data_IF_051665950574
#
_entry.id   IF_051665950574
#
_cell.length_a   1.000
_cell.length_b   1.000
_cell.length_c   1.000
_cell.angle_alpha   90.00
_cell.angle_beta   90.00
_cell.angle_gamma   90.00
#
_symmetry.space_group_name_H-M   'P 1'
#
loop_
_entity.id
_entity.type
_entity.pdbx_description
1 polymer ?
#
# COMPACT_ATOMS: atom_id res chain seq x y z
N UNK A 1 15.55 1.93 -18.79
CA UNK A 1 14.99 3.25 -18.55
C UNK A 1 16.50 4.08 -19.97
N UNK A 2 15.71 4.75 -21.11
CA UNK A 2 16.90 5.66 -21.57
C UNK A 2 16.21 6.80 -21.20
N UNK A 3 17.17 8.12 -21.65
CA UNK A 3 16.85 9.08 -20.88
C UNK A 3 16.31 9.60 -21.50
N UNK A 4 15.50 9.94 -22.73
CA UNK A 4 14.35 10.62 -23.69
C UNK A 4 13.04 9.99 -22.65
N UNK A 5 12.75 8.61 -22.47
CA UNK A 5 12.22 7.98 -21.46
C UNK A 5 11.97 8.62 -19.83
N UNK A 6 12.89 9.37 -19.69
CA UNK A 6 12.72 9.78 -18.17
C UNK A 6 12.12 10.95 -18.39
N UNK A 7 12.59 11.68 -18.90
CA UNK A 7 11.96 13.40 -19.42
C UNK A 7 10.59 13.26 -19.81
N UNK A 8 10.33 12.48 -20.58
CA UNK A 8 8.83 11.81 -21.08
C UNK A 8 7.68 11.45 -19.54
N UNK A 9 8.24 10.70 -18.73
CA UNK A 9 7.68 10.14 -17.54
C UNK A 9 7.56 11.39 -16.70
N UNK A 10 8.87 11.87 -16.49
CA UNK A 10 9.01 13.32 -15.75
C UNK A 10 7.74 14.43 -16.17
N UNK A 11 7.57 14.64 -17.23
CA UNK A 11 6.63 16.06 -17.73
C UNK A 11 5.15 15.28 -17.58
N UNK A 12 5.34 13.63 -17.95
CA UNK A 12 3.87 13.54 -17.65
C UNK A 12 3.25 13.27 -16.49
N UNK A 13 4.37 12.92 -15.68
CA UNK A 13 4.11 13.10 -13.90
C UNK A 13 4.09 14.68 -13.70
N UNK A 14 4.48 15.12 -13.69
CA UNK A 14 4.49 16.93 -13.72
C UNK A 14 3.12 17.52 -13.90
N UNK A 15 2.46 17.13 -15.15
CA UNK A 15 1.34 17.60 -15.84
C UNK A 15 0.25 17.11 -15.11
N UNK A 16 0.05 16.07 -14.62
CA UNK A 16 -0.77 15.20 -14.15
C UNK A 16 -0.79 15.50 -12.92
N UNK A 17 0.52 16.09 -12.17
CA UNK A 17 0.21 16.63 -10.45
C UNK A 17 -0.23 17.85 -10.75
N UNK A 18 0.12 18.66 -11.60
CA UNK A 18 -0.54 20.28 -11.99
C UNK A 18 -2.08 19.93 -11.91
N UNK A 19 -2.57 19.24 -12.62
CA UNK A 19 -3.69 18.94 -13.10
C UNK A 19 -4.74 18.50 -12.06
N UNK A 20 -3.45 17.66 -11.50
CA UNK A 20 -4.63 17.11 -9.66
C UNK A 20 -4.56 18.79 -8.92
N UNK A 21 -4.04 19.54 -8.82
CA UNK A 21 -3.66 20.81 -8.28
C UNK A 21 -4.79 21.66 -8.92
N UNK A 22 -4.70 21.63 -9.68
CA UNK A 22 -6.19 22.49 -10.32
C UNK A 22 -7.40 21.75 -10.06
N UNK A 23 -7.71 20.18 -10.35
CA UNK A 23 -8.76 20.38 -9.67
C UNK A 23 -9.47 19.92 -8.04
N UNK A 24 -8.44 19.85 -7.25
CA UNK A 24 -8.39 19.56 -5.94
C UNK A 24 -9.10 21.33 -5.88
N UNK A 25 -8.76 22.45 -6.68
CA UNK A 25 -8.98 23.84 -6.36
C UNK A 25 -10.81 24.05 -6.88
N UNK A 26 -11.08 23.68 -8.24
CA UNK A 26 -12.26 23.30 -8.55
C UNK A 26 -13.43 22.72 -7.84
N UNK A 27 -12.34 20.92 -7.01
CA UNK A 27 -13.45 20.18 -5.99
C UNK A 27 -13.79 21.27 -4.84
N UNK A 28 -12.93 21.94 -4.19
CA UNK A 28 -13.51 22.62 -3.36
C UNK A 28 -14.22 23.90 -3.57
N UNK A 29 -14.70 24.37 -4.84
CA UNK A 29 -15.17 25.16 -5.57
C UNK A 29 -16.62 24.66 -5.73
N UNK A 30 -16.69 23.48 -5.90
CA UNK A 30 -18.22 22.94 -6.88
C UNK A 30 -18.80 22.41 -5.32
N UNK A 31 -18.13 21.83 -4.34
CA UNK A 31 -18.04 20.95 -2.96
C UNK A 31 -18.43 19.71 -3.15
N UNK A 32 -17.61 18.89 -4.68
CA UNK A 32 -17.49 17.45 -4.67
C UNK A 32 -16.48 16.95 -3.86
N UNK A 33 -16.48 15.54 -3.48
CA UNK A 33 -15.16 15.22 -2.90
C UNK A 33 -14.23 15.06 -4.12
N UNK A 34 -13.18 15.05 -3.56
CA UNK A 34 -11.62 15.53 -4.93
C UNK A 34 -11.53 14.06 -5.44
N UNK A 35 -12.03 12.99 -5.01
CA UNK A 35 -11.54 11.73 -5.25
C UNK A 35 -12.37 11.61 -6.50
N UNK A 36 -13.35 11.58 -6.74
CA UNK A 36 -14.35 11.53 -7.63
C UNK A 36 -13.33 12.47 -8.61
N UNK A 37 -12.99 13.50 -8.97
CA UNK A 37 -12.65 14.91 -10.00
C UNK A 37 -11.12 13.65 -10.22
N UNK A 38 -10.24 13.46 -9.14
CA UNK A 38 -9.15 12.40 -9.14
C UNK A 38 -9.32 11.23 -10.21
N UNK A 39 -10.35 10.73 -9.97
CA UNK A 39 -10.98 9.32 -10.80
C UNK A 39 -11.48 9.95 -12.35
N UNK A 40 -12.23 11.19 -12.15
CA UNK A 40 -13.22 11.98 -13.68
C UNK A 40 -11.67 12.01 -14.30
N UNK A 41 -10.17 12.87 -13.78
CA UNK A 41 -9.40 13.12 -14.71
C UNK A 41 -8.24 11.68 -15.41
N UNK A 42 -8.09 10.93 -14.17
CA UNK A 42 -7.84 9.82 -14.88
C UNK A 42 -8.47 8.66 -16.32
N UNK A 43 -10.08 8.75 -15.67
CA UNK A 43 -10.99 8.42 -16.96
C UNK A 43 -10.98 9.35 -18.05
N UNK A 44 -10.74 10.47 -18.06
CA UNK A 44 -10.63 11.52 -18.87
C UNK A 44 -9.22 11.04 -19.91
N UNK A 45 -8.07 10.74 -19.39
CA UNK A 45 -6.58 10.58 -20.06
C UNK A 45 -7.01 9.39 -19.98
N UNK A 46 -7.43 8.24 -19.53
CA UNK A 46 -7.18 7.06 -19.40
C UNK A 46 -8.29 6.49 -21.28
N UNK A 47 -8.33 5.60 -21.34
CA UNK A 47 -8.61 4.67 -22.75
C UNK A 47 -10.12 4.87 -23.44
N UNK A 48 -11.04 5.24 -22.39
CA UNK A 48 -12.34 5.71 -22.46
C UNK A 48 -11.99 7.52 -23.03
N UNK A 49 -11.27 8.25 -22.78
CA UNK A 49 -10.83 9.75 -23.28
C UNK A 49 -9.97 9.81 -23.90
N UNK A 50 -8.77 10.39 -23.51
CA UNK A 50 -7.76 10.66 -24.63
C UNK A 50 -6.87 9.82 -24.96
N UNK A 51 -7.29 8.03 -24.96
CA UNK A 51 -6.82 7.28 -25.71
C UNK A 51 -5.94 6.26 -24.58
N UNK A 52 -5.60 6.72 -23.39
CA UNK A 52 -3.67 6.13 -22.87
C UNK A 52 -4.36 4.68 -22.18
N UNK A 53 -3.80 3.94 -22.38
CA UNK A 53 -4.23 2.63 -22.38
C UNK A 53 -3.22 2.28 -20.72
N UNK A 54 -3.89 1.73 -20.19
CA UNK A 54 -3.46 1.29 -18.64
C UNK A 54 -3.28 -0.21 -18.33
N UNK A 55 -2.57 -0.54 -18.97
CA UNK A 55 -2.29 -2.00 -19.33
C UNK A 55 -0.80 -2.82 -18.18
N UNK A 56 -0.40 -1.95 -17.24
CA UNK A 56 0.54 -2.54 -16.88
C UNK A 56 -0.01 -2.27 -15.05
N UNK A 57 -0.60 -3.58 -14.84
CA UNK A 57 -1.22 -4.01 -13.39
C UNK A 57 0.48 -4.04 -12.92
N UNK A 58 1.80 -4.10 -12.72
CA UNK A 58 2.59 -4.38 -11.61
C UNK A 58 3.20 -2.51 -11.28
N UNK A 59 3.12 -1.69 -12.59
CA UNK A 59 3.05 -0.69 -12.81
C UNK A 59 2.45 -0.07 -11.62
N UNK A 60 1.07 -0.54 -11.97
CA UNK A 60 -0.05 -0.03 -10.87
C UNK A 60 0.05 0.03 -9.71
N UNK A 61 0.82 -0.81 -9.55
CA UNK A 61 1.08 -1.89 -8.13
C UNK A 61 2.18 -1.35 -7.44
N UNK A 62 3.53 -0.99 -8.13
CA UNK A 62 4.42 -0.47 -7.72
C UNK A 62 3.92 1.25 -7.56
N UNK A 63 3.47 1.73 -7.92
CA UNK A 63 3.11 3.17 -8.06
C UNK A 63 2.17 3.42 -6.55
N UNK A 64 1.00 2.52 -6.51
CA UNK A 64 -0.07 2.68 -5.42
C UNK A 64 0.99 2.36 -3.98
N UNK A 65 1.95 1.26 -4.41
CA UNK A 65 2.58 0.72 -2.64
C UNK A 65 3.56 1.91 -2.37
N UNK A 66 4.25 2.36 -3.48
CA UNK A 66 4.94 3.89 -2.99
C UNK A 66 4.06 4.78 -2.46
N UNK A 67 3.46 4.67 -3.32
CA UNK A 67 2.06 6.27 -2.79
C UNK A 67 1.32 6.03 -1.35
N UNK A 68 1.52 4.60 -0.99
CA UNK A 68 0.70 4.17 -0.01
C UNK A 68 1.93 3.98 1.37
N UNK A 69 2.91 4.39 0.94
CA UNK A 69 4.17 4.27 1.85
C UNK A 69 4.31 5.18 1.99
N UNK A 70 4.13 7.13 1.01
CA UNK A 70 4.32 7.91 1.40
C UNK A 70 2.92 9.00 2.73
N UNK A 71 1.87 8.41 2.30
CA UNK A 71 0.26 8.74 2.44
C UNK A 71 0.25 7.96 4.51
N UNK A 72 1.18 6.71 4.67
CA UNK A 72 1.07 6.19 5.73
C UNK A 72 2.07 7.02 6.96
N UNK A 73 3.34 7.26 6.22
CA UNK A 73 4.06 8.16 7.04
C UNK A 73 3.45 9.32 7.20
N UNK A 74 3.12 10.51 6.36
CA UNK A 74 2.48 11.54 6.51
C UNK A 74 1.22 11.39 7.63
N UNK A 75 0.53 10.41 7.11
CA UNK A 75 -0.80 9.96 8.32
C UNK A 75 0.31 10.21 9.35
N UNK A 76 1.26 9.11 9.84
CA UNK A 76 1.46 9.14 11.27
C UNK A 76 2.15 10.26 11.72
N UNK A 77 2.97 11.13 10.89
CA UNK A 77 3.11 12.36 11.66
C UNK A 77 2.37 13.77 11.95
N UNK A 78 0.86 13.40 11.13
CA UNK A 78 0.20 14.60 11.44
C UNK A 78 -0.97 14.05 12.38
N UNK A 79 -0.97 12.81 12.85
CA UNK A 79 -1.88 11.97 14.01
C UNK A 79 -1.14 12.61 15.27
N UNK A 80 -2.40 12.74 16.25
CA UNK A 80 -2.29 12.76 17.51
C UNK A 80 -1.93 11.86 18.29
N UNK A 81 -1.13 11.42 18.62
CA UNK A 81 -0.92 10.12 19.68
C UNK A 81 -2.35 10.62 21.21
N UNK A 82 -2.20 11.57 21.22
CA UNK A 82 -3.47 11.87 22.83
C UNK A 82 -4.88 11.40 22.39
N UNK A 83 -5.07 11.86 21.11
CA UNK A 83 -6.56 11.77 20.09
C UNK A 83 -7.09 10.62 20.06
N UNK A 84 -5.91 9.89 18.98
CA UNK A 84 -5.88 7.67 18.91
C UNK A 84 -5.61 7.64 20.21
N UNK A 85 -5.43 7.70 21.14
CA UNK A 85 -4.98 6.53 22.37
C UNK A 85 -6.31 5.68 23.70
N UNK A 86 -7.14 6.76 22.96
CA UNK A 86 -8.23 6.35 23.63
C UNK A 86 -9.45 5.68 22.93
N UNK A 87 -8.88 5.63 21.45
CA UNK A 87 -9.89 4.53 20.43
C UNK A 87 -9.23 3.65 20.18
N UNK A 88 -7.45 3.57 20.25
CA UNK A 88 -7.00 2.31 19.57
C UNK A 88 -7.61 0.90 19.76
N UNK A 89 -8.06 0.59 20.53
CA UNK A 89 -8.52 -0.60 20.80
C UNK A 89 -9.81 -0.86 20.29
N UNK A 90 -10.88 -0.29 20.06
CA UNK A 90 -11.88 -0.63 18.75
C UNK A 90 -11.20 -0.44 18.13
N UNK A 91 -10.62 0.77 16.99
CA UNK A 91 -10.02 0.91 15.95
C UNK A 91 -9.39 -0.01 15.32
N UNK A 92 -8.37 -0.97 16.21
CA UNK A 92 -7.49 -2.21 15.75
C UNK A 92 -8.30 -3.54 15.35
N UNK A 93 -9.71 -3.47 16.20
CA UNK A 93 -10.62 -4.59 15.96
C UNK A 93 -11.04 -4.41 14.44
N UNK A 94 -12.26 -3.01 14.28
CA UNK A 94 -12.40 -2.94 13.25
C UNK A 94 -11.43 -2.86 12.23
N UNK A 95 -10.04 -2.93 12.23
CA UNK A 95 -9.47 -2.36 10.99
C UNK A 95 -8.76 -4.01 10.94
N UNK A 96 -8.62 -4.71 11.49
CA UNK A 96 -8.18 -6.33 11.73
C UNK A 96 -9.49 -6.59 11.35
N UNK A 97 -10.34 -7.74 12.38
CA UNK A 97 -11.49 -8.51 12.27
C UNK A 97 -12.65 -7.73 11.11
N UNK A 98 -12.73 -6.57 10.86
CA UNK A 98 -13.68 -5.74 10.16
C UNK A 98 -13.31 -5.48 8.79
N UNK A 99 -11.80 -5.54 8.19
CA UNK A 99 -11.48 -5.89 7.05
C UNK A 99 -11.84 -7.15 6.82
N UNK A 100 -11.11 -8.24 7.59
CA UNK A 100 -11.37 -9.46 7.53
C UNK A 100 -13.01 -10.42 6.73
N UNK A 101 -13.84 -9.73 7.69
CA UNK A 101 -14.92 -9.72 7.44
C UNK A 101 -15.78 -9.25 6.29
N UNK A 102 -15.35 -8.39 5.90
CA UNK A 102 -15.91 -7.39 4.65
C UNK A 102 -15.09 -7.83 3.22
N UNK A 103 -14.11 -8.15 3.74
CA UNK A 103 -12.92 -8.77 2.62
C UNK A 103 -13.98 -10.67 2.00
N UNK A 104 -13.98 -11.42 3.14
CA UNK A 104 -15.05 -12.60 2.87
C UNK A 104 -16.65 -12.31 2.11
N UNK A 105 -17.23 -11.69 3.17
CA UNK A 105 -18.73 -10.59 2.67
C UNK A 105 -18.64 -10.70 0.89
N UNK A 106 -18.05 -9.26 0.78
CA UNK A 106 -17.49 -8.85 -0.70
C UNK A 106 -17.25 -9.74 -1.71
N UNK A 107 -16.38 -10.56 -1.49
CA UNK A 107 -15.46 -11.65 -2.22
C UNK A 107 -16.80 -12.98 -2.11
N UNK A 108 -17.21 -13.24 -1.42
CA UNK A 108 -18.60 -14.19 -1.46
C UNK A 108 -19.39 -13.70 -2.46
N UNK A 109 -19.48 -12.45 -1.87
CA UNK A 109 -21.01 -11.56 -3.49
C UNK A 109 -20.61 -11.89 -4.74
N UNK A 110 -19.14 -11.20 -4.93
CA UNK A 110 -18.28 -11.78 -6.12
C UNK A 110 -17.88 -12.94 -6.74
N UNK A 111 -18.00 -13.63 -6.35
CA UNK A 111 -17.90 -15.59 -6.44
C UNK A 111 -19.13 -15.78 -7.02
N UNK A 112 -20.51 -15.68 -5.71
CA UNK A 112 -22.17 -15.91 -6.33
C UNK A 112 -22.77 -15.11 -7.43
N UNK A 113 -22.27 -13.95 -7.40
CA UNK A 113 -23.08 -13.33 -8.05
C UNK A 113 -22.73 -12.54 -8.88
N UNK A 114 -21.15 -12.93 -9.32
CA UNK A 114 -20.48 -12.25 -10.72
C UNK A 114 -20.10 -13.66 -11.09
N UNK A 115 -19.81 -14.36 -10.94
CA UNK A 115 -19.23 -15.99 -11.23
C UNK A 115 -17.91 -15.91 -11.54
N UNK A 116 -16.92 -14.79 -10.53
CA UNK A 116 -15.32 -14.88 -10.76
C UNK A 116 -14.82 -15.53 -9.86
N UNK A 117 -13.70 -16.22 -10.35
CA UNK A 117 -12.91 -17.34 -9.72
C UNK A 117 -12.69 -16.82 -7.91
N UNK A 118 -12.40 -17.33 -6.89
CA UNK A 118 -12.43 -17.54 -6.00
C UNK A 118 -10.77 -16.74 -5.49
N UNK A 119 -9.99 -16.90 -6.24
CA UNK A 119 -8.74 -15.87 -6.68
C UNK A 119 -8.89 -13.99 -6.55
N UNK A 120 -9.72 -14.48 -7.69
CA UNK A 120 -9.67 -13.19 -8.42
C UNK A 120 -10.86 -11.99 -7.29
N UNK A 121 -12.12 -12.98 -6.61
CA UNK A 121 -13.33 -12.45 -5.92
C UNK A 121 -12.23 -12.11 -4.37
N UNK A 122 -11.81 -13.15 -3.73
CA UNK A 122 -10.90 -12.28 -2.63
C UNK A 122 -10.00 -10.87 -2.77
N UNK A 123 -9.42 -11.44 -3.77
CA UNK A 123 -8.35 -9.98 -4.45
C UNK A 123 -9.59 -8.29 -3.91
N UNK A 124 -10.31 -8.96 -4.98
CA UNK A 124 -11.61 -7.33 -5.02
C UNK A 124 -11.89 -7.16 -3.77
N UNK A 125 -12.00 -8.57 -3.05
CA UNK A 125 -12.97 -8.55 -1.43
C UNK A 125 -11.62 -7.57 -0.25
N UNK A 126 -10.26 -7.95 -0.87
CA UNK A 126 -9.59 -6.92 -0.46
C UNK A 126 -9.23 -5.68 -0.66
N UNK A 127 -8.89 -5.44 -1.79
CA UNK A 127 -9.02 -3.98 -2.18
C UNK A 127 -9.92 -3.59 -1.74
N UNK A 128 -11.35 -3.67 -1.54
CA UNK A 128 -12.56 -2.58 -1.57
C UNK A 128 -12.81 -2.94 -0.34
N UNK A 129 -11.72 -3.94 0.68
CA UNK A 129 -12.61 -3.30 2.11
C UNK A 129 -11.38 -2.45 3.02
N UNK A 130 -10.58 -1.81 2.25
CA UNK A 130 -10.23 -0.31 3.19
C UNK A 130 -10.97 0.62 2.98
N UNK A 131 -10.60 1.41 3.94
CA UNK A 131 -12.27 2.61 3.68
C UNK A 131 -10.88 4.08 3.77
N UNK A 132 -11.19 5.06 3.36
CA UNK A 132 -10.22 6.10 3.43
C UNK A 132 -11.66 6.76 3.85
N UNK A 133 -11.24 7.51 5.12
CA UNK A 133 -11.34 8.83 5.95
C UNK A 133 -12.01 9.88 5.47
N UNK A 134 -10.45 10.71 4.77
CA UNK A 134 -10.58 11.76 3.86
C UNK A 134 -11.94 11.86 2.98
N UNK A 135 -12.07 10.67 2.41
CA UNK A 135 -13.53 10.55 1.38
C UNK A 135 -14.83 10.89 2.84
N UNK A 136 -14.30 10.57 3.23
CA UNK A 136 -16.11 10.29 4.60
C UNK A 136 -15.90 12.19 5.49
N UNK A 137 -15.01 12.40 5.40
CA UNK A 137 -14.92 13.19 6.24
C UNK A 137 -14.84 14.56 5.08
N UNK A 138 -14.86 14.50 4.12
CA UNK A 138 -15.16 15.70 2.67
C UNK A 138 -16.46 15.98 2.92
N UNK A 139 -17.83 14.59 2.82
CA UNK A 139 -19.18 14.16 2.89
C UNK A 139 -19.50 15.12 4.11
N UNK A 140 -18.94 14.55 5.36
CA UNK A 140 -19.14 14.82 6.65
C UNK A 140 -18.71 16.55 7.42
N UNK A 141 -18.02 16.90 6.13
CA UNK A 141 -17.94 18.27 6.34
C UNK A 141 -18.53 19.29 6.94
N UNK A 142 -19.80 19.64 6.93
CA UNK A 142 -21.05 20.28 7.03
C UNK A 142 -21.80 19.90 8.46
N UNK A 143 -21.50 18.82 8.95
CA UNK A 143 -21.96 17.65 10.08
C UNK A 143 -20.62 17.88 11.46
N UNK A 144 -21.27 18.39 12.27
CA UNK A 144 -20.02 18.34 13.56
C UNK A 144 -19.60 17.25 14.32
N UNK A 145 -18.89 16.45 13.71
CA UNK A 145 -18.53 15.27 14.84
C UNK A 145 -18.23 15.08 15.91
N UNK A 146 -18.10 14.45 16.93
CA UNK A 146 -17.57 14.41 18.35
C UNK A 146 -16.01 14.53 17.74
N UNK A 147 -15.29 14.43 18.43
CA UNK A 147 -13.67 14.17 18.17
C UNK A 147 -13.42 12.96 18.65
N UNK A 148 -14.19 11.84 19.60
CA UNK A 148 -14.11 10.70 19.48
C UNK A 148 -14.38 9.85 18.27
N UNK A 149 -15.37 10.42 17.90
CA UNK A 149 -16.24 9.95 16.61
C UNK A 149 -15.31 9.92 15.51
N UNK A 150 -14.39 11.08 15.41
CA UNK A 150 -13.72 11.44 14.41
C UNK A 150 -12.21 10.94 14.51
N UNK A 151 -11.94 11.04 15.60
CA UNK A 151 -10.38 9.74 15.90
C UNK A 151 -10.25 8.85 15.62
N UNK A 152 -11.72 7.96 16.03
CA UNK A 152 -12.09 6.34 15.65
C UNK A 152 -12.45 6.50 13.84
N UNK A 153 -12.58 6.78 13.86
CA UNK A 153 -12.62 7.17 12.24
C UNK A 153 -11.49 7.49 11.36
N UNK A 154 -10.63 8.02 11.69
CA UNK A 154 -9.25 8.14 11.41
C UNK A 154 -8.32 7.63 11.80
N UNK A 155 -8.09 6.54 12.51
CA UNK A 155 -7.36 5.57 13.09
C UNK A 155 -8.58 4.31 12.74
N UNK A 156 -9.56 4.01 11.91
CA UNK A 156 -10.17 2.73 11.67
C UNK A 156 -9.57 3.00 10.12
N UNK A 157 -9.73 4.21 9.76
CA UNK A 157 -8.87 4.27 8.53
C UNK A 157 -7.46 4.17 7.94
N UNK A 158 -6.78 4.53 8.98
CA UNK A 158 -5.50 4.43 8.94
C UNK A 158 -4.83 2.94 9.28
N UNK A 159 -5.61 2.15 10.17
CA UNK A 159 -4.79 0.94 10.53
C UNK A 159 -5.63 0.25 9.63
N UNK A 160 -6.22 -0.02 8.68
CA UNK A 160 -6.78 -0.97 7.88
C UNK A 160 -6.38 -1.45 6.90
N UNK A 161 -5.63 -0.07 6.34
CA UNK A 161 -4.24 -0.07 4.65
C UNK A 161 -3.74 -1.18 4.85
N UNK A 162 -3.16 -1.45 6.29
CA UNK A 162 -1.84 -2.56 6.58
C UNK A 162 -2.53 -3.92 6.29
N UNK A 163 -3.54 -4.40 7.07
CA UNK A 163 -4.34 -5.45 6.55
C UNK A 163 -4.67 -5.73 5.34
N UNK A 164 -5.29 -4.64 4.82
CA UNK A 164 -5.87 -4.98 3.10
C UNK A 164 -4.87 -5.19 2.44
N UNK A 165 -3.55 -4.33 2.21
CA UNK A 165 -2.48 -4.14 1.25
C UNK A 165 -1.97 -5.59 1.84
N UNK A 166 -1.69 -6.02 2.60
CA UNK A 166 -1.18 -7.54 3.06
C UNK A 166 -2.11 -8.42 2.24
N UNK A 167 -3.49 -8.52 2.74
CA UNK A 167 -4.22 -9.33 1.53
C UNK A 167 -4.62 -9.18 0.57
N UNK A 168 -4.22 -8.14 -0.09
CA UNK A 168 -4.21 -7.80 -1.61
C UNK A 168 -2.85 -8.38 -2.45
N UNK A 169 -1.73 -8.59 -1.36
CA UNK A 169 -0.14 -8.98 -2.07
C UNK A 169 -0.28 -10.76 -2.02
N UNK A 170 -1.10 -10.80 -0.68
CA UNK A 170 -0.86 -12.04 -0.72
C UNK A 170 -2.14 -13.02 -1.69
N UNK A 171 -2.73 -12.62 -2.21
CA UNK A 171 -4.11 -13.11 -3.37
C UNK A 171 -3.58 -12.89 -4.64
N UNK A 172 -2.60 -11.63 -5.24
CA UNK A 172 -2.21 -11.95 -6.01
C UNK A 172 -1.33 -12.79 -6.47
N UNK A 173 -0.55 -13.42 -5.23
CA UNK A 173 0.57 -14.46 -5.46
C UNK A 173 0.02 -16.06 -6.39
N UNK A 174 0.40 -16.39 -7.05
CA UNK A 174 0.51 -17.56 -8.08
C UNK A 174 1.57 -18.83 -7.66
N UNK A 175 0.85 -19.59 -7.31
CA UNK A 175 -0.70 -20.27 -7.27
C UNK A 175 -1.18 -19.87 -5.99
N UNK A 176 -1.95 -20.07 -5.87
CA UNK A 176 -3.24 -18.50 -4.39
C UNK A 176 -2.96 -20.85 -3.79
N UNK A 177 -2.31 -21.04 -2.89
CA UNK A 177 -3.09 -21.68 -1.57
C UNK A 177 -3.55 -21.29 -0.70
N UNK A 178 -5.20 -22.07 -0.75
CA UNK A 178 -6.29 -21.40 0.14
C UNK A 178 -6.12 -22.49 1.26
N UNK A 179 -5.18 -21.78 2.40
CA UNK A 179 -4.58 -22.27 4.03
C UNK A 179 -5.43 -21.23 4.72
N UNK A 180 -6.69 -21.18 5.28
CA UNK A 180 -6.97 -19.61 6.05
C UNK A 180 -6.36 -19.63 7.10
N UNK A 181 -5.71 -21.05 7.66
CA UNK A 181 -4.48 -20.96 9.02
C UNK A 181 -3.45 -20.06 8.77
N UNK A 182 -3.15 -20.29 7.70
CA UNK A 182 -1.84 -19.54 7.06
C UNK A 182 -1.78 -18.36 6.91
N UNK A 183 -3.31 -18.07 5.94
CA UNK A 183 -3.35 -17.06 6.11
C UNK A 183 -3.35 -15.37 7.23
N UNK A 184 -4.53 -16.36 8.12
CA UNK A 184 -4.35 -15.38 9.58
C UNK A 184 -3.20 -15.45 10.07
N UNK A 185 -2.01 -16.62 10.14
CA UNK A 185 -0.63 -16.64 10.93
C UNK A 185 -0.31 -15.89 9.98
N UNK A 186 -0.23 -15.12 8.77
CA UNK A 186 1.02 -14.66 7.96
C UNK A 186 0.14 -12.84 8.18
N UNK A 187 -1.01 -12.70 8.87
CA UNK A 187 -1.80 -11.29 8.65
C UNK A 187 -1.02 -11.11 9.88
N UNK A 188 -1.56 -12.02 11.11
CA UNK A 188 -0.99 -11.33 12.46
C UNK A 188 0.69 -11.59 12.52
N UNK A 189 1.40 -12.44 11.81
CA UNK A 189 2.93 -12.35 11.66
C UNK A 189 3.28 -10.65 10.86
N UNK A 190 2.58 -10.73 9.96
CA UNK A 190 3.18 -9.49 9.12
C UNK A 190 3.06 -8.26 9.89
N UNK A 191 1.10 -8.64 10.42
CA UNK A 191 1.19 -6.89 11.45
C UNK A 191 2.12 -6.80 12.16
N UNK A 192 2.41 -7.85 13.46
CA UNK A 192 3.29 -7.71 14.00
C UNK A 192 5.22 -7.40 14.06
N UNK A 193 5.58 -7.95 12.88
CA UNK A 193 7.11 -7.69 12.12
C UNK A 193 6.73 -6.05 12.01
N UNK A 194 5.59 -5.34 11.74
CA UNK A 194 5.64 -4.26 10.90
C UNK A 194 5.42 -3.32 12.33
N UNK A 195 4.49 -3.88 12.87
CA UNK A 195 4.65 -3.00 14.67
C UNK A 195 6.00 -3.21 15.44
N UNK A 196 6.27 -4.04 15.29
CA UNK A 196 8.32 -3.86 15.99
C UNK A 196 8.82 -3.18 15.11
N UNK A 197 9.21 -3.19 13.83
CA UNK A 197 9.94 -2.18 12.75
C UNK A 197 9.68 -0.79 13.12
N UNK A 198 8.31 -0.81 12.85
CA UNK A 198 7.95 0.71 13.01
C UNK A 198 8.24 1.14 14.56
N UNK A 199 8.11 0.73 15.82
CA UNK A 199 8.75 0.94 17.17
C UNK A 199 9.84 0.85 17.05
N UNK A 200 10.61 -0.20 16.64
CA UNK A 200 12.42 0.29 16.60
C UNK A 200 13.05 1.71 15.32
N UNK A 201 11.85 1.39 14.79
CA UNK A 201 12.90 2.42 13.87
C UNK A 201 12.30 4.00 14.00
N UNK A 202 11.41 3.76 14.82
CA UNK A 202 10.86 5.28 15.48
C UNK A 202 11.15 5.88 16.98
N UNK A 203 11.86 4.43 17.63
CA UNK A 203 11.96 4.97 19.04
C UNK A 203 13.52 5.57 18.92
N UNK A 204 14.72 4.68 17.67
CA UNK A 204 16.16 4.78 17.51
C UNK A 204 16.25 5.74 16.60
N UNK A 205 15.02 6.34 15.97
CA UNK A 205 15.25 7.24 14.44
C UNK A 205 14.58 8.94 15.78
N UNK A 206 13.80 8.80 16.73
CA UNK A 206 14.07 9.68 17.79
C UNK A 206 14.95 10.20 18.51
N UNK A 207 15.69 9.40 19.20
CA UNK A 207 17.11 8.94 19.65
C UNK A 207 18.19 9.69 19.06
N UNK A 208 18.11 9.18 17.83
CA UNK A 208 19.44 9.78 16.80
C UNK A 208 19.07 11.25 16.32
N UNK A 209 17.88 11.20 16.12
CA UNK A 209 17.54 12.68 15.94
C UNK A 209 17.58 13.94 17.12
N UNK A 210 17.20 13.58 18.24
CA UNK A 210 17.42 14.37 19.25
C UNK A 210 19.22 14.75 19.79
N UNK A 211 19.99 13.40 19.48
CA UNK A 211 21.61 13.56 19.07
C UNK A 211 22.20 14.12 17.90
N UNK A 212 21.78 14.22 17.13
CA UNK A 212 22.36 14.95 15.57
C UNK A 212 21.77 16.17 15.72
N UNK A 213 22.99 17.49 15.71
CA UNK A 213 22.33 18.91 15.37
C UNK A 213 22.18 18.74 14.02
N UNK A 214 21.54 19.14 13.63
CA UNK A 214 21.23 19.36 11.54
C UNK A 214 21.48 20.60 11.59
N UNK A 215 22.62 20.82 10.42
CA UNK A 215 23.13 22.03 10.20
C UNK A 215 22.14 23.30 9.85
N UNK A 216 20.87 22.40 9.08
CA UNK A 216 19.34 22.98 8.81
C UNK A 216 18.09 22.90 9.43
N UNK A 217 16.90 23.44 10.24
CA UNK A 217 15.96 23.29 10.54
C UNK A 217 15.19 22.41 9.50
N UNK A 218 15.03 22.78 7.98
CA UNK A 218 14.17 22.16 7.13
C UNK A 218 14.69 20.63 7.23
N UNK A 219 16.22 20.34 7.49
CA UNK A 219 16.23 18.54 7.63
C UNK A 219 15.51 17.76 8.33
N UNK A 220 15.10 18.35 9.68
CA UNK A 220 14.35 17.15 10.51
C UNK A 220 13.53 16.65 10.25
N UNK A 221 12.38 17.67 9.29
CA UNK A 221 11.28 16.70 8.68
C UNK A 221 11.41 15.34 7.58
N UNK A 222 12.27 15.99 7.10
CA UNK A 222 12.57 15.41 5.84
C UNK A 222 13.60 14.26 6.22
N UNK A 223 14.16 13.84 7.50
CA UNK A 223 14.82 12.80 8.22
C UNK A 223 13.52 12.06 8.69
N UNK A 224 12.70 12.86 9.37
CA UNK A 224 11.88 11.92 10.07
C UNK A 224 11.02 11.12 8.97
N UNK A 225 10.79 12.18 7.74
CA UNK A 225 9.67 11.22 6.64
C UNK A 225 11.17 9.92 5.89
N UNK A 226 12.12 10.36 5.98
CA UNK A 226 12.93 9.07 5.55
C UNK A 226 12.87 7.87 6.17
N UNK A 227 13.03 8.11 7.86
CA UNK A 227 12.97 7.40 8.83
C UNK A 227 11.53 6.43 8.93
N UNK A 228 10.49 7.36 8.32
CA UNK A 228 9.23 6.65 8.15
C UNK A 228 9.46 5.47 7.26
N UNK A 229 9.79 5.84 5.76
CA UNK A 229 10.45 5.77 4.97
C UNK A 229 10.75 4.04 4.90
N UNK A 230 11.61 4.12 5.74
CA UNK A 230 12.78 3.08 5.98
C UNK A 230 12.16 1.89 6.70
N UNK A 231 10.71 2.74 7.62
CA UNK A 231 9.97 1.54 8.28
C UNK A 231 9.23 0.85 7.49
N UNK A 232 8.56 1.92 6.77
CA UNK A 232 7.52 1.18 5.53
C UNK A 232 8.23 -0.04 4.53
N UNK A 233 9.47 0.14 4.17
CA UNK A 233 10.14 -0.69 3.40
C UNK A 233 10.59 -2.02 4.66
N UNK A 234 11.14 -1.54 5.40
CA UNK A 234 11.81 -2.50 5.82
C UNK A 234 10.59 -3.65 6.64
N UNK A 235 9.37 -3.03 6.56
CA UNK A 235 8.38 -3.51 7.29
C UNK A 235 7.31 -4.70 6.05
N UNK A 236 8.25 -4.25 4.96
CA UNK A 236 6.96 -4.75 3.52
C UNK A 236 8.43 -6.36 2.92
N UNK A 237 9.66 -5.71 3.28
CA UNK A 237 10.94 -6.54 3.05
C UNK A 237 11.10 -7.88 4.50
N UNK A 238 10.57 -7.78 5.50
CA UNK A 238 9.74 -8.54 6.54
C UNK A 238 9.71 -10.05 5.79
N UNK A 239 10.68 -10.72 6.39
CA UNK A 239 10.01 -12.66 5.90
C UNK A 239 9.54 -13.19 6.50
N UNK A 240 8.56 -13.75 5.18
CA UNK A 240 6.83 -14.83 5.82
C UNK A 240 7.49 -15.50 7.10
N UNK A 241 6.38 -15.76 7.85
CA UNK A 241 6.10 -16.81 9.27
C UNK A 241 6.81 -18.16 9.16
N UNK A 242 8.21 -18.33 10.11
CA UNK A 242 8.99 -18.97 9.95
C UNK A 242 7.83 -20.16 9.67
N UNK A 243 7.78 -21.13 8.81
CA UNK A 243 6.77 -22.58 8.52
C UNK A 243 5.86 -22.87 9.51
N UNK A 244 4.55 -23.21 9.92
CA UNK A 244 3.85 -24.40 10.41
C UNK A 244 3.80 -25.43 9.31
N UNK A 245 5.00 -26.16 9.45
CA UNK A 245 5.50 -27.22 8.90
C UNK A 245 5.49 -27.46 7.06
N UNK A 246 6.78 -27.64 6.31
CA UNK A 246 6.43 -28.53 5.11
C UNK A 246 7.87 -28.06 4.30
N UNK A 247 8.62 -28.83 3.32
CA UNK A 247 9.77 -28.63 3.77
C UNK A 247 10.52 -27.79 2.62
N UNK A 248 11.65 -27.12 2.96
CA UNK A 248 12.83 -26.52 2.72
C UNK A 248 13.01 -27.74 1.35
N UNK A 249 12.56 -27.15 0.08
CA UNK A 249 13.48 -27.28 -1.46
C UNK A 249 14.28 -25.95 -1.54
N UNK A 250 15.57 -25.94 -1.14
CA UNK A 250 16.69 -26.62 -1.67
C UNK A 250 16.96 -25.98 -2.84
N UNK A 251 17.85 -24.87 -3.29
CA UNK A 251 18.37 -24.14 -4.58
C UNK A 251 18.50 -22.84 -4.58
N UNK A 252 19.44 -22.37 -3.63
CA UNK A 252 20.75 -21.33 -4.15
C UNK A 252 21.56 -22.15 -5.02
N UNK A 253 21.26 -21.88 -6.13
CA UNK A 253 22.19 -22.30 -7.19
C UNK A 253 22.53 -21.38 -8.67
N UNK A 254 23.50 -19.97 -8.20
CA UNK A 254 23.96 -19.43 -8.83
C UNK A 254 24.35 -20.43 -9.41
N UNK A 255 24.78 -20.06 -11.23
CA UNK A 255 27.06 -20.07 -10.94
C UNK A 255 26.87 -19.33 -12.23
N UNK A 256 28.32 -18.61 -11.56
CA UNK A 256 29.36 -17.82 -12.42
C UNK A 256 30.14 -18.87 -13.11
N UNK A 257 30.76 -18.78 -14.10
CA UNK A 257 31.85 -18.97 -15.23
C UNK A 257 32.16 -20.64 -14.55
N UNK A 258 32.15 -21.38 -15.11
CA UNK A 258 33.88 -22.32 -15.67
C UNK A 258 33.41 -23.71 -16.69
N UNK A 259 33.87 -23.90 -17.68
CA UNK A 259 34.91 -23.62 -18.28
C UNK A 259 35.15 -24.33 -19.58
N UNK A 260 35.69 -23.72 -20.56
CA UNK A 260 36.25 -24.65 -21.91
C UNK A 260 36.00 -25.83 -21.98
N UNK A 261 35.49 -26.30 -23.68
CA UNK A 261 36.26 -27.02 -23.95
C UNK A 261 35.63 -28.43 -25.25
N UNK A 262 35.59 -27.75 -26.23
CA UNK A 262 36.11 -28.72 -27.77
C UNK A 262 35.09 -29.66 -28.00
N UNK A 263 35.27 -29.31 -29.76
CA UNK A 263 35.27 -30.14 -30.68
C UNK A 263 33.71 -31.02 -30.99
N UNK A 264 33.45 -31.02 -32.41
CA UNK A 264 33.18 -31.72 -33.18
C UNK A 264 32.42 -31.95 -33.93
N UNK A 265 31.91 -31.62 -35.65
CA UNK A 265 31.74 -32.10 -36.92
C UNK A 265 30.06 -31.63 -37.23
N UNK A 266 30.08 -31.29 -38.21
CA UNK A 266 29.18 -31.66 -39.16
C UNK A 266 29.11 -32.50 -39.86
N UNK A 267 28.27 -33.01 -40.85
CA UNK A 267 27.34 -32.20 -41.74
C UNK A 267 26.00 -32.71 -42.20
N UNK A 268 24.80 -32.48 -42.47
CA UNK A 268 24.22 -33.20 -43.47
C UNK A 268 22.71 -32.96 -43.52
N UNK A 269 21.95 -32.49 -44.56
CA UNK A 269 20.66 -32.17 -44.51
C UNK A 269 20.16 -30.91 -45.08
#
# INVERSE_FOLDING_TARGET
MSLDHLYVVLLAAGVVLLASIGATRVATFIGLPSLLLFLSVGMTIGEAGLGLRFDDAQLAQTLGTAALGVILVEGGLTTRWGDIRAVLAPASVLATVGVGVSTVVTAAGAHYLLGLDWQLALLLGATVSSTDAAAVFSVLRVVPLPKRLSGLLEAESGFNDAPAIILVLMFRATPLTMDPGGIALSLVYQLLAGIAIGLACGFAGAAALRRIALPASGLYPLATFGLGMLAFAAGGAAPPPPAAGGPRGAGRGGPGAAGAGGRGGGPAG
#
